data_IF_845991974323
#
_entry.id   IF_845991974323
#
_cell.length_a   1.000
_cell.length_b   1.000
_cell.length_c   1.000
_cell.angle_alpha   90.00
_cell.angle_beta   90.00
_cell.angle_gamma   90.00
#
_symmetry.space_group_name_H-M   'P 1'
#
loop_
_entity.id
_entity.type
_entity.pdbx_description
1 polymer ?
#
# COMPACT_ATOMS: atom_id res chain seq x y z
N UNK A 1 -23.08 20.26 -7.29
CA UNK A 1 -21.81 20.14 -8.18
C UNK A 1 -20.57 20.29 -8.30
N UNK A 2 -19.90 19.21 -7.35
CA UNK A 2 -18.75 19.59 -7.52
C UNK A 2 -17.37 18.46 -7.27
N UNK A 3 -18.02 16.86 -8.21
CA UNK A 3 -17.14 16.02 -8.32
C UNK A 3 -16.28 16.54 -9.53
N UNK A 4 -16.49 17.30 -10.27
CA UNK A 4 -15.45 17.34 -10.60
C UNK A 4 -13.89 18.03 -10.62
N UNK A 5 -14.02 18.44 -9.43
CA UNK A 5 -12.57 19.35 -9.11
C UNK A 5 -11.58 18.61 -8.46
N UNK A 6 -12.01 16.87 -8.04
CA UNK A 6 -11.14 16.21 -7.53
C UNK A 6 -9.87 15.12 -8.46
N UNK A 7 -10.55 15.09 -9.65
CA UNK A 7 -10.06 14.67 -10.97
C UNK A 7 -8.45 14.84 -11.48
N UNK A 8 -8.87 16.30 -11.39
CA UNK A 8 -7.34 16.95 -11.99
C UNK A 8 -6.54 17.44 -11.06
N UNK A 9 -6.60 16.90 -9.56
CA UNK A 9 -5.49 17.37 -8.51
C UNK A 9 -4.26 16.24 -8.54
N UNK A 10 -4.71 15.39 -8.67
CA UNK A 10 -3.48 13.90 -8.76
C UNK A 10 -2.70 14.47 -10.24
N UNK A 11 -3.37 14.44 -11.39
CA UNK A 11 -2.53 14.97 -12.77
C UNK A 11 -1.50 16.13 -12.38
N UNK A 12 -2.20 17.24 -12.01
CA UNK A 12 -1.45 18.51 -11.42
C UNK A 12 -0.19 18.20 -10.16
N UNK A 13 -0.72 17.73 -9.41
CA UNK A 13 0.74 16.99 -8.40
C UNK A 13 1.80 16.26 -9.51
N UNK A 14 1.77 15.35 -10.27
CA UNK A 14 2.58 15.10 -10.85
C UNK A 14 3.17 16.00 -12.02
N UNK A 15 2.40 16.57 -12.19
CA UNK A 15 3.05 17.98 -13.41
C UNK A 15 4.44 18.45 -12.49
N UNK A 16 3.48 19.46 -10.84
CA UNK A 16 4.57 19.78 -10.06
C UNK A 16 6.06 18.89 -9.94
N UNK A 17 5.46 17.87 -9.56
CA UNK A 17 6.57 16.80 -8.73
C UNK A 17 7.98 16.49 -9.80
N UNK A 18 7.55 16.41 -11.38
CA UNK A 18 8.46 16.22 -12.84
C UNK A 18 8.77 17.63 -12.65
N UNK A 19 8.40 18.54 -12.50
CA UNK A 19 8.96 20.15 -12.58
C UNK A 19 9.96 19.95 -11.38
N UNK A 20 9.18 19.83 -10.45
CA UNK A 20 10.94 19.97 -8.93
C UNK A 20 11.85 19.23 -8.88
N UNK A 21 11.32 17.64 -9.54
CA UNK A 21 12.45 16.81 -9.90
C UNK A 21 13.74 17.66 -11.07
N UNK A 22 13.46 18.35 -12.29
CA UNK A 22 13.92 18.60 -13.30
C UNK A 22 14.59 20.33 -12.56
N UNK A 23 13.99 20.87 -11.91
CA UNK A 23 14.83 21.92 -11.64
C UNK A 23 15.86 21.71 -10.43
N UNK A 24 15.81 20.63 -9.14
CA UNK A 24 16.36 20.30 -8.31
C UNK A 24 17.22 19.40 -8.35
N UNK A 25 16.78 18.61 -9.23
CA UNK A 25 17.66 17.56 -8.89
C UNK A 25 17.44 16.41 -8.05
N UNK A 26 17.75 14.73 -8.46
CA UNK A 26 16.96 13.83 -7.06
C UNK A 26 17.11 14.07 -6.08
N UNK A 27 18.39 14.61 -5.41
CA UNK A 27 18.51 14.35 -4.07
C UNK A 27 17.96 15.38 -3.40
N UNK A 28 18.24 16.89 -3.98
CA UNK A 28 17.42 17.96 -3.54
C UNK A 28 16.00 17.80 -3.34
N UNK A 29 15.02 17.37 -4.72
CA UNK A 29 13.55 17.08 -4.68
C UNK A 29 13.63 15.86 -3.45
N UNK A 30 14.40 14.65 -3.22
CA UNK A 30 13.52 13.77 -2.32
C UNK A 30 14.10 14.34 -1.07
N UNK A 31 15.15 14.74 -1.03
CA UNK A 31 15.17 15.58 0.63
C UNK A 31 13.78 16.31 1.15
N UNK A 32 13.39 17.55 -0.18
CA UNK A 32 12.58 18.51 0.11
C UNK A 32 10.85 18.00 0.20
N UNK A 33 10.89 16.59 -0.45
CA UNK A 33 9.54 15.69 -0.23
C UNK A 33 9.56 14.86 0.58
N UNK A 34 10.59 14.36 1.49
CA UNK A 34 10.42 13.60 2.44
C UNK A 34 10.64 14.43 3.73
N UNK A 35 10.93 15.61 4.14
CA UNK A 35 10.40 16.93 4.69
C UNK A 35 9.25 17.54 4.73
N UNK A 36 8.73 17.45 4.07
CA UNK A 36 7.04 17.72 3.61
C UNK A 36 5.82 16.87 3.79
N UNK A 37 6.22 15.32 3.21
CA UNK A 37 5.52 14.35 3.68
C UNK A 37 5.95 13.91 4.73
N UNK A 38 5.07 14.36 5.89
CA UNK A 38 5.03 13.57 6.93
C UNK A 38 4.48 11.91 7.22
N UNK A 39 4.84 11.23 6.25
CA UNK A 39 4.29 9.75 6.31
C UNK A 39 3.97 8.88 7.45
N UNK A 40 3.46 8.52 7.90
CA UNK A 40 2.90 7.98 9.51
C UNK A 40 3.92 6.88 9.42
N UNK A 41 4.88 6.30 10.70
CA UNK A 41 5.64 5.43 10.65
C UNK A 41 4.96 3.96 10.12
N UNK A 42 3.28 4.11 10.75
CA UNK A 42 3.02 2.46 10.79
C UNK A 42 1.51 3.21 10.11
N UNK A 43 1.48 2.43 8.76
CA UNK A 43 -0.35 2.53 8.14
C UNK A 43 -0.54 1.63 7.88
N UNK A 44 -2.42 1.44 7.65
CA UNK A 44 -2.73 1.00 7.12
C UNK A 44 -4.01 0.86 6.43
N UNK A 45 -4.15 -0.11 5.56
CA UNK A 45 -5.05 0.05 4.04
C UNK A 45 -5.83 -1.33 4.31
N UNK A 46 -7.12 -1.11 4.59
CA UNK A 46 -8.23 -1.89 4.41
C UNK A 46 -8.83 -1.88 2.59
N UNK A 47 -8.59 -2.49 1.67
CA UNK A 47 -9.23 -2.64 0.55
C UNK A 47 -10.99 -3.00 0.51
N UNK A 48 -11.23 -3.99 1.69
CA UNK A 48 -12.20 -4.73 1.77
C UNK A 48 -12.24 -5.30 1.37
N UNK A 49 -13.51 -6.45 0.61
CA UNK A 49 -13.75 -7.76 0.05
C UNK A 49 -13.60 -7.24 -1.78
N UNK A 50 -12.88 -8.18 -2.26
CA UNK A 50 -12.20 -8.07 -4.03
C UNK A 50 -13.80 -9.25 -3.87
N UNK A 51 -14.63 -8.29 -5.05
CA UNK A 51 -15.55 -9.26 -5.55
C UNK A 51 -15.03 -10.12 -6.86
N UNK A 52 -15.12 -11.48 -6.32
CA UNK A 52 -14.79 -12.64 -7.04
C UNK A 52 -16.00 -12.56 -8.30
N UNK A 53 -16.53 -12.35 -8.45
CA UNK A 53 -18.05 -12.36 -9.56
C UNK A 53 -16.95 -10.43 -10.48
N UNK A 54 -16.74 -9.84 -10.14
CA UNK A 54 -16.38 -9.28 -11.28
C UNK A 54 -14.74 -9.10 -11.45
N UNK A 55 -13.96 -9.88 -10.91
CA UNK A 55 -11.96 -10.22 -11.36
C UNK A 55 -12.36 -11.41 -11.97
N UNK A 56 -12.07 -11.23 -13.00
CA UNK A 56 -12.27 -11.93 -14.68
C UNK A 56 -11.06 -11.70 -15.56
N UNK A 57 -10.27 -12.69 -16.40
CA UNK A 57 -9.34 -12.62 -17.29
C UNK A 57 -9.94 -13.39 -18.30
N UNK A 58 -10.61 -12.52 -19.03
CA UNK A 58 -11.62 -13.67 -20.30
C UNK A 58 -12.51 -15.08 -19.48
N UNK A 59 -12.23 -15.94 -20.16
CA UNK A 59 -12.61 -16.83 -19.32
C UNK A 59 -12.05 -17.70 -18.01
N UNK A 60 -10.90 -17.03 -17.80
CA UNK A 60 -10.29 -17.43 -16.45
C UNK A 60 -10.88 -17.14 -15.61
N UNK A 61 -11.07 -16.94 -13.90
CA UNK A 61 -11.65 -16.81 -12.86
C UNK A 61 -10.05 -17.43 -11.99
N UNK A 62 -9.51 -15.75 -11.25
CA UNK A 62 -8.57 -15.70 -10.26
C UNK A 62 -8.96 -17.26 -8.83
N UNK A 63 -8.07 -18.09 -8.71
CA UNK A 63 -8.59 -18.98 -7.62
C UNK A 63 -8.01 -18.20 -6.37
N UNK A 64 -7.24 -16.83 -6.21
CA UNK A 64 -6.97 -16.77 -4.87
C UNK A 64 -6.98 -14.89 -6.09
N UNK A 65 -6.70 -14.16 -4.78
CA UNK A 65 -6.69 -12.30 -4.95
C UNK A 65 -6.78 -11.74 -3.76
N UNK A 66 -5.74 -11.00 -3.67
CA UNK A 66 -4.98 -10.27 -2.89
C UNK A 66 -4.53 -8.68 -2.66
N UNK A 67 -4.36 -7.80 -1.75
CA UNK A 67 -4.02 -6.41 -2.05
C UNK A 67 -2.87 -6.51 -1.14
N UNK A 68 -1.74 -6.15 -2.51
CA UNK A 68 -0.01 -5.87 -1.76
C UNK A 68 -0.06 -4.40 -1.56
N UNK A 69 0.72 -3.87 -0.54
CA UNK A 69 0.92 -2.61 -0.53
C UNK A 69 2.17 -2.18 -0.95
N UNK A 70 2.55 -0.77 -1.43
CA UNK A 70 3.89 -0.51 -1.85
C UNK A 70 4.99 -0.87 -0.95
N UNK A 71 6.33 -1.51 -1.62
CA UNK A 71 7.26 -1.87 -1.18
C UNK A 71 8.13 -0.81 0.37
N UNK A 72 8.07 -0.79 1.45
CA UNK A 72 8.21 -0.05 2.71
C UNK A 72 9.74 -0.25 2.65
N UNK A 73 10.63 1.28 3.16
CA UNK A 73 11.94 0.79 3.83
C UNK A 73 11.75 1.08 5.44
N UNK A 74 12.45 0.83 6.18
CA UNK A 74 12.53 0.78 7.99
C UNK A 74 12.79 2.14 7.79
N UNK A 75 12.03 3.05 9.24
CA UNK A 75 11.39 2.65 9.96
C UNK A 75 9.91 2.03 9.64
N UNK A 76 9.30 2.61 8.16
CA UNK A 76 7.97 2.59 7.76
C UNK A 76 7.49 1.02 7.66
N UNK A 77 6.14 1.09 8.15
CA UNK A 77 5.65 -0.01 8.07
C UNK A 77 4.15 -0.04 7.55
N UNK A 78 3.56 -1.00 6.92
CA UNK A 78 2.33 -0.90 6.06
C UNK A 78 1.94 -1.97 5.78
N UNK A 79 0.61 -2.09 6.52
CA UNK A 79 -0.17 -3.35 6.24
C UNK A 79 -1.32 -3.21 5.47
N UNK A 80 -1.41 -4.25 4.32
CA UNK A 80 -2.44 -4.19 3.68
C UNK A 80 -3.52 -5.15 3.89
N UNK A 81 -5.00 -5.20 3.91
CA UNK A 81 -6.20 -5.57 4.61
C UNK A 81 -6.80 -5.99 3.44
N UNK A 82 -7.07 -7.66 2.69
CA UNK A 82 -8.17 -7.56 1.78
C UNK A 82 -8.80 -9.18 1.79
N UNK A 83 -10.00 -9.09 1.62
CA UNK A 83 -11.06 -10.65 1.57
C UNK A 83 -10.88 -11.12 0.17
N UNK A 84 -10.83 -11.88 -0.18
CA UNK A 84 -11.52 -12.68 -1.66
C UNK A 84 -11.97 -14.07 -1.41
N UNK A 85 -12.90 -14.53 -1.38
CA UNK A 85 -13.95 -15.57 -1.66
C UNK A 85 -14.02 -16.52 -0.66
N UNK A 86 -13.95 -15.31 0.99
CA UNK A 86 -14.32 -15.65 2.12
C UNK A 86 -12.93 -15.67 3.05
N UNK A 87 -11.80 -15.18 2.43
CA UNK A 87 -10.63 -15.57 3.31
C UNK A 87 -10.23 -14.19 3.19
N UNK A 88 -9.67 -13.87 4.71
CA UNK A 88 -9.06 -12.83 4.71
C UNK A 88 -7.46 -12.69 5.16
N UNK A 89 -7.17 -12.10 3.62
CA UNK A 89 -5.32 -11.88 3.33
C UNK A 89 -4.93 -10.66 4.14
N UNK A 90 -3.61 -10.60 5.03
CA UNK A 90 -3.13 -10.24 5.58
C UNK A 90 -1.83 -9.50 4.69
N UNK A 91 -1.26 -8.76 4.25
CA UNK A 91 -0.33 -8.52 3.73
C UNK A 91 1.08 -7.37 3.96
N UNK A 92 2.25 -7.60 3.95
CA UNK A 92 3.37 -6.45 4.44
C UNK A 92 4.50 -6.97 3.56
N UNK A 93 4.69 -5.49 3.03
CA UNK A 93 5.94 -5.35 1.93
C UNK A 93 6.69 -4.75 2.36
N UNK A 94 7.90 -5.36 2.98
CA UNK A 94 9.00 -4.50 3.65
C UNK A 94 10.56 -5.20 2.84
N UNK A 95 10.70 -4.22 2.26
CA UNK A 95 12.57 -4.39 2.34
C UNK A 95 13.60 -4.47 3.29
N UNK A 96 13.58 -5.34 3.91
CA UNK A 96 15.02 -5.68 5.54
C UNK A 96 15.86 -6.79 5.24
N UNK A 97 15.86 -7.26 6.11
CA UNK A 97 16.99 -8.29 6.32
C UNK A 97 15.77 -9.80 6.67
N UNK A 98 16.50 -10.64 7.62
CA UNK A 98 15.91 -11.97 7.57
C UNK A 98 15.31 -11.90 9.22
N UNK A 99 15.69 -11.49 9.75
CA UNK A 99 15.26 -10.86 10.88
C UNK A 99 13.77 -10.41 11.66
N UNK A 100 13.89 -9.12 10.20
CA UNK A 100 12.62 -8.80 9.64
C UNK A 100 11.69 -9.51 9.30
N UNK A 101 12.14 -10.44 8.54
CA UNK A 101 10.73 -11.60 8.25
C UNK A 101 10.29 -11.96 9.22
N UNK A 102 11.06 -12.16 10.54
CA UNK A 102 10.45 -13.63 11.64
C UNK A 102 9.73 -12.18 12.66
N UNK A 103 10.42 -11.02 12.68
CA UNK A 103 9.32 -10.05 13.41
C UNK A 103 7.80 -10.34 12.40
N UNK A 104 7.70 -10.05 11.22
CA UNK A 104 6.70 -9.84 10.60
C UNK A 104 5.26 -11.58 10.71
N UNK A 105 6.21 -12.05 10.82
CA UNK A 105 5.52 -13.58 11.23
C UNK A 105 5.00 -13.52 12.57
N UNK A 106 5.98 -13.34 13.16
CA UNK A 106 5.67 -13.27 14.80
C UNK A 106 4.04 -12.07 14.82
N UNK A 107 4.88 -10.89 14.32
CA UNK A 107 3.17 -10.56 14.66
C UNK A 107 1.99 -11.06 13.79
N UNK A 108 2.18 -11.43 12.55
CA UNK A 108 0.70 -12.37 11.96
C UNK A 108 0.48 -13.70 13.04
N UNK A 109 1.13 -14.12 13.31
CA UNK A 109 0.80 -15.37 14.63
C UNK A 109 -0.23 -14.51 15.95
N UNK A 110 0.32 -13.57 16.26
CA UNK A 110 -0.13 -12.90 17.09
C UNK A 110 -1.56 -12.41 17.08
N UNK A 111 -1.76 -12.19 15.62
CA UNK A 111 -2.73 -11.38 15.43
C UNK A 111 -3.68 -11.88 14.81
N UNK A 112 -3.66 -13.74 14.23
CA UNK A 112 -4.47 -14.54 14.20
C UNK A 112 -5.17 -15.44 15.31
N UNK A 113 -3.93 -15.24 16.73
CA UNK A 113 -4.72 -15.71 17.40
C UNK A 113 -5.28 -14.74 18.44
N UNK A 114 -5.88 -13.53 17.94
CA UNK A 114 -6.61 -12.48 18.62
C UNK A 114 -7.52 -12.25 17.83
N UNK A 115 -7.45 -13.17 16.39
CA UNK A 115 -9.20 -12.66 15.33
C UNK A 115 -9.97 -13.91 16.45
N UNK A 116 -11.75 -13.42 16.25
CA UNK A 116 -12.44 -14.55 16.66
C UNK A 116 -12.96 -15.47 16.03
N UNK A 117 -13.09 -16.58 16.32
CA UNK A 117 -12.92 -17.60 15.29
C UNK A 117 -14.61 -17.98 15.01
#
# INVERSE_FOLDING_TARGET
MDAKKGAYIGLNAFIKLDLLYRILGDRTANRLLRSQLKQPLICMTNVGVLDSARISFGDLRPYDAFMCGSIKYKPYFQLAISSYADELTLSVNLSGDPSDRDRILSFFDTVEAELPN
#
